data_IF_438375996557
#
_entry.id   IF_438375996557
#
_cell.length_a   1.000
_cell.length_b   1.000
_cell.length_c   1.000
_cell.angle_alpha   90.00
_cell.angle_beta   90.00
_cell.angle_gamma   90.00
#
_symmetry.space_group_name_H-M   'P 1'
#
loop_
_entity.id
_entity.type
_entity.pdbx_description
1 polymer ?
#
# COMPACT_ATOMS: atom_id res chain seq x y z
N UNK A 1 -13.60 8.13 6.87
CA UNK A 1 -13.39 9.26 6.53
C UNK A 1 -12.79 9.08 5.06
N UNK A 2 -13.35 9.57 4.18
CA UNK A 2 -12.99 9.49 2.72
C UNK A 2 -12.16 10.63 1.60
N UNK A 3 -11.01 11.32 2.38
CA UNK A 3 -10.91 12.62 2.54
C UNK A 3 -9.76 12.17 1.61
N UNK A 4 -9.22 10.46 1.37
CA UNK A 4 -7.91 10.60 0.79
C UNK A 4 -8.14 10.18 -1.04
N UNK A 5 -9.61 9.73 -1.30
CA UNK A 5 -9.76 9.40 -2.26
C UNK A 5 -9.20 10.43 -3.71
N UNK A 6 -9.05 9.77 -4.42
CA UNK A 6 -8.04 10.49 -5.25
C UNK A 6 -7.22 12.13 -5.54
N UNK A 7 -6.41 11.82 -4.24
CA UNK A 7 -5.11 12.26 -3.79
C UNK A 7 -4.07 11.50 -4.00
N UNK A 8 -2.81 12.52 -4.31
CA UNK A 8 -1.31 12.05 -4.31
C UNK A 8 -0.57 12.20 -3.16
N UNK A 9 -0.13 11.53 -2.42
CA UNK A 9 0.67 11.84 -1.04
C UNK A 9 2.16 11.58 -1.22
N UNK A 10 2.51 12.86 -1.42
CA UNK A 10 4.22 12.88 -1.56
C UNK A 10 5.18 12.89 -0.01
N UNK A 11 4.48 13.74 0.90
CA UNK A 11 5.13 14.87 1.98
C UNK A 11 4.17 14.42 2.96
N UNK A 12 4.98 14.46 4.17
CA UNK A 12 4.14 14.30 5.41
C UNK A 12 2.56 15.54 5.72
N UNK A 13 3.21 16.63 4.84
CA UNK A 13 2.64 17.77 5.24
C UNK A 13 1.35 17.70 4.44
N UNK A 14 1.10 16.62 3.25
CA UNK A 14 -0.13 16.14 2.23
C UNK A 14 -1.09 16.03 2.84
N UNK A 15 -0.79 15.45 4.70
CA UNK A 15 -1.96 14.62 5.34
C UNK A 15 -1.81 15.92 6.51
N UNK A 16 -3.09 16.62 7.07
CA UNK A 16 -3.78 17.10 8.17
C UNK A 16 -3.12 16.58 9.28
N UNK A 17 -3.35 16.48 10.20
CA UNK A 17 -3.32 16.29 11.96
C UNK A 17 -4.28 14.96 11.85
N UNK A 18 -5.54 15.53 11.62
CA UNK A 18 -6.53 14.87 11.89
C UNK A 18 -6.98 13.08 10.75
N UNK A 19 -6.47 13.95 9.63
CA UNK A 19 -5.78 12.50 8.72
C UNK A 19 -4.98 11.28 8.91
N UNK A 20 -3.89 11.72 9.92
CA UNK A 20 -2.62 11.41 10.27
C UNK A 20 -3.15 10.56 11.43
N UNK A 21 -3.99 11.15 12.41
CA UNK A 21 -4.84 10.59 13.73
C UNK A 21 -5.70 9.41 13.01
N UNK A 22 -6.45 9.72 12.02
CA UNK A 22 -7.12 8.84 11.30
C UNK A 22 -5.93 7.45 11.32
N UNK A 23 -5.20 7.33 10.32
CA UNK A 23 -4.55 6.39 9.95
C UNK A 23 -4.07 5.48 11.06
N UNK A 24 -3.08 6.57 11.87
CA UNK A 24 -2.61 5.81 13.40
C UNK A 24 -3.76 5.10 13.94
N UNK A 25 -4.70 5.42 14.02
CA UNK A 25 -6.21 4.46 14.92
C UNK A 25 -6.57 2.84 13.78
N UNK A 26 -6.26 3.77 12.09
CA UNK A 26 -6.94 2.14 11.65
C UNK A 26 -5.51 1.35 11.65
N UNK A 27 -4.09 2.15 11.38
CA UNK A 27 -3.02 0.78 11.76
C UNK A 27 -2.88 0.47 12.82
N UNK A 28 -3.61 0.85 14.56
CA UNK A 28 -3.27 0.35 15.72
C UNK A 28 -4.47 -1.03 14.88
N UNK A 29 -5.52 -0.58 14.47
CA UNK A 29 -6.69 -1.71 14.87
C UNK A 29 -6.12 -3.10 13.67
N UNK A 30 -5.68 -2.69 13.04
CA UNK A 30 -5.48 -3.46 11.68
C UNK A 30 -4.39 -4.76 12.52
N UNK A 31 -3.46 -3.82 13.06
CA UNK A 31 -2.13 -4.49 14.32
C UNK A 31 -2.79 -5.40 15.26
N UNK A 32 -4.16 -4.89 15.93
CA UNK A 32 -4.51 -5.82 16.95
C UNK A 32 -5.59 -6.88 16.23
N UNK A 33 -5.61 -6.95 14.93
CA UNK A 33 -6.17 -7.90 14.01
C UNK A 33 -5.33 -9.10 13.86
N UNK A 34 -4.01 -8.62 13.56
CA UNK A 34 -3.09 -9.71 13.75
C UNK A 34 -2.69 -10.05 14.71
N UNK A 35 -2.65 -9.52 15.67
CA UNK A 35 -2.17 -9.83 16.83
C UNK A 35 -2.93 -11.27 17.53
N UNK A 36 -4.67 -10.86 17.26
CA UNK A 36 -5.49 -11.79 17.93
C UNK A 36 -6.27 -12.96 16.46
N UNK A 37 -5.64 -12.51 15.65
CA UNK A 37 -6.03 -13.71 14.65
C UNK A 37 -7.23 -13.35 13.83
N UNK A 38 -7.53 -12.10 14.17
CA UNK A 38 -9.26 -11.76 13.84
C UNK A 38 -9.02 -11.28 12.23
N UNK A 39 -9.68 -12.69 11.97
CA UNK A 39 -10.29 -13.11 10.29
C UNK A 39 -11.18 -11.91 9.83
N UNK A 40 -12.01 -11.85 10.24
CA UNK A 40 -13.28 -10.84 10.13
C UNK A 40 -12.88 -9.56 10.25
N UNK A 41 -12.02 -8.81 10.74
CA UNK A 41 -11.51 -7.50 11.24
C UNK A 41 -10.65 -7.30 10.15
N UNK A 42 -9.44 -8.30 9.59
CA UNK A 42 -8.78 -8.15 9.03
C UNK A 42 -9.27 -8.10 6.89
N UNK A 43 -10.16 -9.05 7.33
CA UNK A 43 -10.97 -9.06 5.89
C UNK A 43 -11.76 -7.99 5.61
N UNK A 44 -12.24 -7.28 6.66
CA UNK A 44 -12.76 -5.78 6.66
C UNK A 44 -11.64 -4.64 6.10
N UNK A 45 -10.37 -4.87 5.83
CA UNK A 45 -9.61 -3.78 5.45
C UNK A 45 -9.15 -4.35 4.24
N UNK A 46 -9.35 -5.29 3.56
CA UNK A 46 -8.92 -5.95 2.54
C UNK A 46 -9.90 -5.60 1.26
N UNK A 47 -9.07 -5.47 0.32
CA UNK A 47 -9.66 -4.95 -1.36
C UNK A 47 -10.69 -6.15 -1.58
N UNK A 48 -10.11 -6.86 -1.69
CA UNK A 48 -10.56 -8.33 -2.34
C UNK A 48 -11.15 -8.22 -3.81
N UNK A 49 -10.46 -7.81 -4.73
CA UNK A 49 -10.73 -7.56 -5.82
C UNK A 49 -9.62 -7.56 -7.10
N UNK A 50 -9.17 -8.86 -7.33
CA UNK A 50 -7.95 -9.09 -8.35
C UNK A 50 -8.00 -8.16 -9.71
N UNK A 51 -8.55 -7.78 -9.69
CA UNK A 51 -8.87 -6.69 -10.61
C UNK A 51 -8.28 -5.92 -10.29
N UNK A 52 -8.30 -5.35 -9.41
CA UNK A 52 -7.68 -3.96 -8.37
C UNK A 52 -6.55 -3.71 -9.08
N UNK A 53 -5.61 -3.13 -9.89
CA UNK A 53 -4.42 -2.79 -10.14
C UNK A 53 -4.14 -2.08 -9.75
N UNK A 54 -2.80 -2.26 -8.50
CA UNK A 54 -2.13 -1.41 -7.91
C UNK A 54 -0.37 -1.46 -8.56
N UNK A 55 0.13 -0.39 -9.01
CA UNK A 55 1.31 -0.79 -10.00
C UNK A 55 2.21 0.11 -8.93
N UNK A 56 3.44 -0.44 -9.19
CA UNK A 56 4.75 -0.63 -8.02
C UNK A 56 5.48 -0.15 -8.95
N UNK A 57 6.28 1.40 -8.89
CA UNK A 57 7.35 1.78 -9.54
C UNK A 57 8.59 2.26 -9.07
N UNK A 58 9.47 1.74 -8.75
CA UNK A 58 11.06 2.08 -8.47
C UNK A 58 11.89 2.17 -9.40
N UNK A 59 12.31 3.30 -9.60
CA UNK A 59 13.81 3.65 -10.14
C UNK A 59 15.18 3.37 -9.41
N UNK A 60 14.92 2.96 -8.42
CA UNK A 60 16.14 2.73 -7.68
C UNK A 60 16.45 1.56 -6.88
N UNK A 61 17.03 0.69 -6.29
CA UNK A 61 17.09 -0.35 -5.73
C UNK A 61 16.82 -0.07 -3.90
N UNK A 62 15.28 -0.59 -3.71
CA UNK A 62 14.50 -0.22 -2.97
C UNK A 62 14.09 -1.52 -2.21
N UNK A 63 14.91 -2.98 -2.10
CA UNK A 63 14.33 -4.23 -1.64
C UNK A 63 13.30 -4.10 -0.55
N UNK A 64 13.62 -3.26 0.60
CA UNK A 64 12.76 -3.73 1.84
C UNK A 64 11.82 -2.81 1.35
N UNK A 65 11.87 -1.55 0.78
CA UNK A 65 10.42 -0.91 0.47
C UNK A 65 9.29 -1.73 -0.47
N UNK A 66 9.72 -1.85 -1.86
CA UNK A 66 9.16 -2.96 -2.73
C UNK A 66 8.49 -4.30 -1.92
N UNK A 67 9.48 -4.97 -0.84
CA UNK A 67 8.36 -5.92 -0.11
C UNK A 67 7.70 -5.49 0.41
N UNK A 68 7.90 -4.34 1.49
CA UNK A 68 6.86 -4.16 2.19
C UNK A 68 5.48 -3.69 1.15
N UNK A 69 5.55 -3.19 0.03
CA UNK A 69 4.48 -2.75 -0.84
C UNK A 69 3.77 -3.97 -1.44
N UNK A 70 4.47 -4.90 -1.81
CA UNK A 70 3.89 -6.01 -2.34
C UNK A 70 3.49 -6.69 -1.42
N UNK A 71 3.78 -7.07 0.00
CA UNK A 71 2.99 -7.76 0.62
C UNK A 71 1.88 -7.15 1.27
N UNK A 72 1.96 -5.97 1.00
CA UNK A 72 0.43 -4.90 1.61
C UNK A 72 -0.34 -5.41 0.30
N UNK A 73 -0.05 -5.27 -0.58
CA UNK A 73 -0.72 -5.73 -1.77
C UNK A 73 -1.36 -6.88 -1.99
N UNK A 74 -0.23 -8.42 -1.71
CA UNK A 74 -0.98 -9.61 -1.86
C UNK A 74 -1.86 -9.60 -0.42
N UNK A 75 -1.74 -9.19 0.67
CA UNK A 75 -2.62 -8.70 1.65
C UNK A 75 -4.48 -8.08 1.29
N UNK A 76 -3.86 -7.50 0.19
CA UNK A 76 -5.39 -6.91 -0.16
C UNK A 76 -5.88 -7.65 -1.19
N UNK A 77 -5.34 -8.39 -1.78
CA UNK A 77 -5.65 -9.83 -2.93
C UNK A 77 -5.85 -9.16 -3.58
N UNK A 78 -5.13 -8.12 -4.11
CA UNK A 78 -5.51 -7.17 -5.53
C UNK A 78 -4.17 -7.40 -6.63
N UNK A 79 -4.21 -6.95 -7.67
CA UNK A 79 -3.51 -7.24 -8.85
C UNK A 79 -2.36 -6.27 -8.89
N UNK A 80 -0.96 -6.88 -8.68
CA UNK A 80 0.09 -6.19 -8.21
C UNK A 80 0.85 -6.07 -10.03
N UNK A 81 1.43 -4.70 -10.49
CA UNK A 81 2.58 -5.06 -11.80
C UNK A 81 3.36 -4.03 -10.72
N UNK A 82 4.57 -4.89 -11.10
CA UNK A 82 5.44 -4.05 -10.66
C UNK A 82 6.70 -3.56 -11.75
N UNK A 83 7.35 -2.30 -11.89
CA UNK A 83 8.46 -1.85 -12.42
C UNK A 83 9.71 -1.51 -11.74
N UNK A 84 10.74 -1.70 -12.36
CA UNK A 84 12.11 -1.15 -11.40
C UNK A 84 12.83 -0.99 -12.40
N UNK A 85 14.08 -0.60 -11.96
CA UNK A 85 14.89 -0.10 -13.02
C UNK A 85 15.75 -1.17 -13.79
N UNK A 86 16.03 -2.44 -12.33
CA UNK A 86 16.68 -3.73 -12.57
C UNK A 86 15.76 -4.34 -14.32
N UNK A 87 14.65 -4.53 -14.01
CA UNK A 87 13.81 -5.40 -14.84
C UNK A 87 12.70 -4.27 -16.22
N UNK A 88 12.87 -3.23 -15.97
CA UNK A 88 12.03 -2.32 -16.55
C UNK A 88 12.55 -1.92 -18.69
N UNK A 89 11.92 -1.20 -18.90
CA UNK A 89 12.50 -0.53 -20.00
C UNK A 89 13.19 0.83 -19.63
N UNK A 90 13.16 1.20 -18.77
CA UNK A 90 14.11 2.34 -18.00
C UNK A 90 16.18 2.17 -18.08
N UNK A 91 16.30 1.02 -17.74
CA UNK A 91 17.69 0.32 -18.06
C UNK A 91 17.81 -0.03 -19.83
N UNK A 92 17.09 -0.19 -20.52
CA UNK A 92 17.03 -0.08 -21.66
C UNK A 92 17.02 1.28 -22.77
N UNK A 93 17.05 2.01 -21.81
CA UNK A 93 16.78 3.35 -22.33
C UNK A 93 16.00 3.85 -23.05
N UNK A 94 14.96 3.18 -22.93
CA UNK A 94 13.49 3.46 -23.59
C UNK A 94 12.47 4.90 -23.03
#
# INVERSE_FOLDING_TARGET
MNTFKGRSLCVIDDFTKEERLYLFSQVRKLKEAVKRGDKKTLDSFRINDPDYGIYEVFLEDSTRTKESFRNAIAFHHAKLTEMSADNSSFNKGE
#
